data_IF_504753378951
#
_entry.id   IF_504753378951
#
_cell.length_a   1.000
_cell.length_b   1.000
_cell.length_c   1.000
_cell.angle_alpha   90.00
_cell.angle_beta   90.00
_cell.angle_gamma   90.00
#
_symmetry.space_group_name_H-M   'P 1'
#
loop_
_entity.id
_entity.type
_entity.pdbx_description
1 polymer ?
#
# COMPACT_ATOMS: atom_id res chain seq x y z
N UNK A 1 -33.77 -26.74 -11.45
CA UNK A 1 -33.01 -26.23 -12.09
C UNK A 1 -31.93 -27.47 -12.70
N UNK A 2 -32.08 -27.70 -13.97
CA UNK A 2 -30.55 -28.48 -14.45
C UNK A 2 -29.44 -27.70 -14.63
N UNK A 3 -28.64 -28.60 -13.65
CA UNK A 3 -27.32 -28.10 -13.81
C UNK A 3 -26.77 -28.60 -15.05
N UNK A 4 -26.33 -27.18 -15.61
CA UNK A 4 -25.78 -27.75 -16.66
C UNK A 4 -24.21 -27.76 -16.68
N UNK A 5 -23.10 -28.64 -16.86
CA UNK A 5 -22.11 -29.37 -17.00
C UNK A 5 -21.28 -27.86 -17.51
N UNK A 6 -21.65 -27.28 -18.41
CA UNK A 6 -20.94 -26.06 -19.20
C UNK A 6 -20.26 -25.03 -18.43
N UNK A 7 -21.46 -25.14 -17.03
CA UNK A 7 -20.70 -24.11 -16.16
C UNK A 7 -19.48 -24.03 -15.38
N UNK A 8 -19.42 -25.42 -15.35
CA UNK A 8 -18.15 -25.72 -14.32
C UNK A 8 -16.68 -24.97 -14.97
N UNK A 9 -16.04 -25.10 -16.62
CA UNK A 9 -14.93 -23.73 -16.87
C UNK A 9 -14.91 -22.71 -15.98
N UNK A 10 -16.05 -22.04 -16.28
CA UNK A 10 -16.05 -20.44 -15.62
C UNK A 10 -15.86 -20.39 -14.85
N UNK A 11 -16.51 -21.16 -13.76
CA UNK A 11 -16.12 -21.50 -12.16
C UNK A 11 -14.58 -21.53 -11.77
N UNK A 12 -14.44 -22.32 -12.18
CA UNK A 12 -12.97 -23.21 -12.28
C UNK A 12 -12.27 -21.83 -12.62
N UNK A 13 -12.47 -20.82 -13.44
CA UNK A 13 -11.60 -20.27 -14.10
C UNK A 13 -11.49 -19.07 -13.11
N UNK A 14 -12.62 -18.40 -12.79
CA UNK A 14 -13.24 -17.61 -11.92
C UNK A 14 -12.23 -17.90 -10.59
N UNK A 15 -11.94 -19.19 -10.00
CA UNK A 15 -11.28 -19.91 -8.46
C UNK A 15 -9.96 -19.67 -9.04
N UNK A 16 -9.42 -19.75 -9.92
CA UNK A 16 -7.49 -19.83 -10.33
C UNK A 16 -7.39 -18.48 -10.13
N UNK A 17 -8.13 -17.32 -11.36
CA UNK A 17 -7.64 -15.82 -10.99
C UNK A 17 -7.76 -15.39 -9.74
N UNK A 18 -8.70 -15.83 -8.88
CA UNK A 18 -8.80 -15.24 -7.59
C UNK A 18 -7.86 -15.65 -6.57
N UNK A 19 -7.49 -16.80 -6.82
CA UNK A 19 -6.70 -18.03 -6.03
C UNK A 19 -4.84 -17.38 -6.64
N UNK A 20 -4.86 -17.06 -7.81
CA UNK A 20 -3.29 -16.58 -8.32
C UNK A 20 -3.20 -15.15 -7.64
N UNK A 21 -3.79 -14.46 -6.96
CA UNK A 21 -3.82 -13.38 -6.26
C UNK A 21 -3.64 -13.13 -4.58
N UNK A 22 -3.97 -14.75 -4.62
CA UNK A 22 -3.55 -14.82 -2.92
C UNK A 22 -2.71 -16.42 -2.86
N UNK A 23 -1.51 -16.57 -3.13
CA UNK A 23 -0.77 -17.72 -3.16
C UNK A 23 -1.02 -18.65 -2.08
N UNK A 24 -0.82 -17.30 -0.99
CA UNK A 24 -0.83 -18.10 0.31
C UNK A 24 -1.76 -18.62 1.35
N UNK A 25 -3.14 -18.65 0.60
CA UNK A 25 -4.21 -18.77 0.97
C UNK A 25 -4.51 -20.23 0.35
N UNK A 26 -4.83 -21.61 1.52
CA UNK A 26 -5.11 -22.65 0.61
C UNK A 26 -6.58 -22.73 0.10
N UNK A 27 -6.68 -23.76 -0.41
CA UNK A 27 -8.34 -23.66 -1.09
C UNK A 27 -8.98 -24.01 0.01
N UNK A 28 -8.69 -24.45 0.79
CA UNK A 28 -9.56 -24.52 2.05
C UNK A 28 -9.83 -23.79 3.01
N UNK A 29 -8.81 -23.08 2.87
CA UNK A 29 -8.94 -21.48 3.53
C UNK A 29 -10.06 -20.48 2.93
N UNK A 30 -9.73 -20.48 1.33
CA UNK A 30 -10.74 -19.70 0.42
C UNK A 30 -12.19 -20.12 0.76
N UNK A 31 -11.98 -21.05 0.65
CA UNK A 31 -13.87 -21.84 0.83
C UNK A 31 -14.44 -21.35 1.96
N UNK A 32 -13.70 -21.50 3.63
CA UNK A 32 -14.05 -20.98 4.20
C UNK A 32 -13.81 -19.58 4.58
N UNK A 33 -13.46 -18.66 3.78
CA UNK A 33 -13.93 -17.17 3.29
C UNK A 33 -15.39 -16.90 3.00
N UNK A 34 -15.15 -17.98 1.73
CA UNK A 34 -16.57 -17.81 0.60
C UNK A 34 -17.77 -18.14 1.71
N UNK A 35 -17.54 -19.34 2.52
CA UNK A 35 -18.51 -19.35 3.69
C UNK A 35 -19.27 -18.54 4.59
N UNK A 36 -18.13 -17.66 4.86
CA UNK A 36 -18.47 -16.32 5.88
C UNK A 36 -19.50 -15.44 4.88
N UNK A 37 -18.92 -15.29 3.70
CA UNK A 37 -19.49 -14.62 2.80
C UNK A 37 -20.72 -15.20 2.52
N UNK A 38 -21.44 -16.16 3.24
CA UNK A 38 -22.85 -16.48 2.40
C UNK A 38 -22.91 -17.80 1.57
N UNK A 39 -21.44 -18.19 0.65
CA UNK A 39 -21.51 -19.01 -0.03
C UNK A 39 -21.06 -20.10 0.42
N UNK A 40 -22.00 -20.55 0.46
CA UNK A 40 -22.35 -22.24 1.56
C UNK A 40 -22.69 -23.54 0.16
N UNK A 41 -22.69 -24.93 0.94
CA UNK A 41 -22.99 -25.68 0.20
C UNK A 41 -24.29 -25.86 -0.34
N UNK A 42 -24.88 -25.14 -1.81
CA UNK A 42 -26.56 -24.90 -2.31
C UNK A 42 -26.25 -23.15 -3.11
N UNK A 43 -25.48 -22.54 -3.07
CA UNK A 43 -24.98 -20.88 -3.27
C UNK A 43 -24.92 -21.21 -4.98
N UNK A 44 -26.01 -20.58 -5.73
CA UNK A 44 -25.52 -20.20 -6.91
C UNK A 44 -24.08 -19.91 -7.51
N UNK A 45 -24.25 -20.26 -9.23
CA UNK A 45 -22.55 -19.87 -9.38
C UNK A 45 -22.46 -18.71 -9.14
N UNK A 46 -23.68 -17.81 -9.73
CA UNK A 46 -23.91 -15.99 -9.86
C UNK A 46 -22.94 -15.66 -8.86
N UNK A 47 -23.78 -16.12 -7.38
CA UNK A 47 -23.26 -16.00 -5.86
C UNK A 47 -21.64 -16.17 -5.68
N UNK A 48 -21.66 -17.48 -6.00
CA UNK A 48 -19.86 -17.42 -6.06
C UNK A 48 -18.94 -16.81 -6.82
N UNK A 49 -19.41 -16.32 -8.01
CA UNK A 49 -18.63 -15.48 -9.22
C UNK A 49 -18.52 -14.26 -8.50
N UNK A 50 -19.68 -13.87 -7.84
CA UNK A 50 -19.85 -12.27 -7.36
C UNK A 50 -18.55 -12.08 -6.04
N UNK A 51 -18.73 -13.34 -5.52
CA UNK A 51 -17.95 -13.07 -3.92
C UNK A 51 -15.93 -13.24 -4.44
N UNK A 52 -16.22 -14.30 -5.41
CA UNK A 52 -14.79 -14.19 -6.42
C UNK A 52 -14.38 -13.17 -7.11
N UNK A 53 -15.65 -12.51 -7.11
CA UNK A 53 -14.55 -10.76 -8.05
C UNK A 53 -14.59 -9.66 -6.89
N UNK A 54 -14.78 -9.71 -6.00
CA UNK A 54 -15.41 -8.75 -4.82
C UNK A 54 -13.99 -9.16 -4.33
N UNK A 55 -13.32 -10.35 -4.17
CA UNK A 55 -12.02 -10.97 -3.22
C UNK A 55 -10.98 -10.34 -3.96
N UNK A 56 -11.45 -10.54 -5.57
CA UNK A 56 -10.16 -10.37 -6.83
C UNK A 56 -9.80 -8.41 -7.05
N UNK A 57 -11.24 -8.04 -6.22
CA UNK A 57 -11.11 -6.32 -6.18
C UNK A 57 -10.03 -5.87 -4.91
N UNK A 58 -10.28 -6.39 -3.87
CA UNK A 58 -9.50 -6.31 -2.94
C UNK A 58 -8.11 -7.22 -3.43
N UNK A 59 -7.69 -8.07 -3.23
CA UNK A 59 -6.34 -8.64 -3.90
C UNK A 59 -6.45 -9.14 -5.11
N UNK A 60 -6.30 -8.26 -5.88
CA UNK A 60 -5.72 -8.19 -7.53
C UNK A 60 -4.28 -9.21 -7.61
N UNK A 61 -4.55 -9.85 -9.11
CA UNK A 61 -3.21 -11.23 -9.23
C UNK A 61 -2.03 -9.63 -9.57
N UNK A 62 -2.72 -8.72 -10.81
CA UNK A 62 -2.02 -8.41 -11.33
C UNK A 62 -2.36 -6.61 -11.28
N UNK A 63 -1.27 -6.09 -11.58
CA UNK A 63 -1.42 -4.21 -11.56
C UNK A 63 -0.07 -4.00 -12.62
N UNK A 64 -0.84 -4.26 -14.00
CA UNK A 64 0.26 -4.09 -15.38
C UNK A 64 0.05 -2.76 -16.55
N UNK A 65 0.84 -2.21 -16.96
CA UNK A 65 -0.24 -0.93 -17.54
C UNK A 65 0.75 -0.02 -17.25
N UNK A 66 0.53 1.20 -18.54
CA UNK A 66 0.76 2.43 -18.39
C UNK A 66 0.53 3.39 -17.15
N UNK A 67 1.02 4.40 -16.67
CA UNK A 67 0.36 4.92 -15.09
C UNK A 67 -1.16 5.57 -15.50
N UNK A 68 -1.70 5.64 -16.67
CA UNK A 68 -2.99 6.14 -16.95
C UNK A 68 -4.11 5.07 -16.89
N UNK A 69 -3.31 4.25 -16.38
CA UNK A 69 -4.50 3.14 -16.47
C UNK A 69 -4.82 2.38 -14.75
N UNK A 70 -3.92 3.27 -13.71
CA UNK A 70 -4.04 3.08 -12.66
C UNK A 70 -4.74 4.23 -12.20
N UNK A 71 -5.93 4.15 -11.25
CA UNK A 71 -6.89 4.67 -10.77
C UNK A 71 -6.77 4.90 -9.37
N UNK A 72 -6.38 3.56 -9.02
CA UNK A 72 -7.11 3.05 -7.45
C UNK A 72 -5.52 2.75 -6.60
N UNK A 73 -5.29 3.01 -5.36
CA UNK A 73 -4.43 2.85 -4.46
C UNK A 73 -3.85 1.39 -4.22
N UNK A 74 -3.11 1.01 -4.42
CA UNK A 74 -2.16 -0.88 -3.65
C UNK A 74 -1.40 -0.33 -3.35
N UNK A 75 -1.24 -1.67 -2.57
CA UNK A 75 -0.27 -1.82 -1.29
C UNK A 75 0.72 -3.16 -1.77
N UNK A 76 1.59 -3.81 -2.29
CA UNK A 76 2.63 -4.46 -2.48
C UNK A 76 3.46 -4.83 -1.80
N UNK A 77 3.17 -6.27 -1.09
CA UNK A 77 4.86 -6.36 -0.08
C UNK A 77 5.47 -7.57 -1.31
N UNK A 78 6.80 -7.24 -1.37
CA UNK A 78 7.82 -7.96 -2.38
C UNK A 78 9.27 -8.48 -1.34
N UNK A 79 9.56 -9.66 -1.83
CA UNK A 79 10.77 -10.41 -1.31
C UNK A 79 12.43 -10.13 -2.34
N UNK A 80 13.23 -10.13 -1.27
CA UNK A 80 14.51 -10.06 -2.23
C UNK A 80 14.64 -8.84 -2.98
N UNK A 81 14.74 -7.42 -2.52
CA UNK A 81 14.78 -7.48 -1.17
C UNK A 81 13.14 -7.13 -0.62
N UNK A 82 12.86 -7.16 0.60
CA UNK A 82 11.84 -6.82 1.12
C UNK A 82 11.33 -5.66 1.42
N UNK A 83 10.57 -5.07 0.57
CA UNK A 83 9.88 -3.86 0.47
C UNK A 83 8.22 -3.49 0.75
N UNK A 84 7.55 -3.11 1.07
CA UNK A 84 6.19 -2.25 0.82
C UNK A 84 6.24 -1.45 -0.27
N UNK A 85 5.68 -1.39 -1.28
CA UNK A 85 5.56 -0.69 -1.75
C UNK A 85 4.08 -0.50 -2.54
N UNK A 86 3.85 1.45 -1.83
CA UNK A 86 2.67 2.27 -2.55
C UNK A 86 2.80 2.12 -3.91
N UNK A 87 1.75 1.81 -4.84
CA UNK A 87 1.23 1.70 -6.47
C UNK A 87 0.07 2.94 -6.22
N UNK A 88 0.23 4.48 -6.75
CA UNK A 88 -1.00 5.25 -6.81
C UNK A 88 -0.95 5.65 -8.66
N UNK A 89 -2.34 6.42 -9.32
CA UNK A 89 -2.02 7.38 -10.45
C UNK A 89 -1.26 8.12 -10.15
N UNK A 90 -0.66 8.60 -9.22
CA UNK A 90 0.78 9.54 -8.91
C UNK A 90 1.92 9.46 -9.11
N UNK A 91 2.32 8.24 -8.18
CA UNK A 91 3.61 8.31 -8.31
C UNK A 91 3.70 6.26 -7.50
N UNK A 92 4.80 5.99 -7.21
CA UNK A 92 5.49 4.57 -6.35
C UNK A 92 6.42 5.37 -5.52
N UNK A 93 5.86 4.70 -4.40
CA UNK A 93 6.80 5.13 -3.22
C UNK A 93 6.96 3.58 -2.34
N UNK A 94 8.06 3.30 -2.80
CA UNK A 94 9.09 1.99 -2.25
C UNK A 94 9.73 2.37 -0.67
N UNK A 95 9.18 1.68 0.20
CA UNK A 95 10.01 1.57 1.44
C UNK A 95 10.45 0.21 2.34
N UNK A 96 11.13 0.38 3.15
CA UNK A 96 11.61 -0.82 3.94
C UNK A 96 10.71 -1.78 4.36
N UNK A 97 10.05 -2.81 4.06
CA UNK A 97 9.19 -3.70 4.97
C UNK A 97 9.54 -3.80 6.44
N UNK A 98 11.21 -4.29 6.87
CA UNK A 98 11.26 -3.67 8.31
C UNK A 98 12.36 -2.87 8.06
N UNK A 99 12.19 -1.62 9.10
CA UNK A 99 13.51 -0.99 9.18
C UNK A 99 13.95 -0.95 10.09
N UNK A 100 14.92 -2.08 9.72
CA UNK A 100 15.98 -2.01 10.70
C UNK A 100 17.71 -1.46 10.26
N UNK A 101 17.74 -1.17 9.13
CA UNK A 101 18.96 0.00 8.62
C UNK A 101 18.41 1.62 8.41
N UNK A 102 18.95 1.96 9.68
CA UNK A 102 18.79 3.17 9.30
C UNK A 102 18.86 4.16 8.33
N UNK A 103 19.82 3.24 7.21
CA UNK A 103 20.35 3.93 6.00
C UNK A 103 19.33 4.02 4.68
N UNK A 104 18.38 3.42 4.72
CA UNK A 104 17.50 3.43 3.77
C UNK A 104 16.42 4.09 4.40
N UNK A 105 16.07 5.24 3.47
CA UNK A 105 15.34 6.07 3.41
C UNK A 105 13.89 5.81 2.29
N UNK A 106 12.51 5.77 2.67
CA UNK A 106 11.86 5.82 1.80
C UNK A 106 11.93 6.78 -0.04
N UNK A 107 11.68 5.76 -0.85
CA UNK A 107 11.96 6.76 -2.47
C UNK A 107 10.29 7.16 -2.77
N UNK A 108 10.60 8.03 -3.71
CA UNK A 108 9.23 8.79 -3.92
C UNK A 108 9.68 8.82 -5.71
N UNK A 109 8.86 7.90 -6.43
CA UNK A 109 9.27 7.86 -8.08
C UNK A 109 7.74 7.83 -8.54
N UNK A 110 8.21 9.37 -9.64
CA UNK A 110 7.42 9.09 -10.88
C UNK A 110 7.51 8.36 -11.94
N UNK A 111 6.19 7.09 -12.38
CA UNK A 111 6.74 6.53 -13.15
C UNK A 111 5.50 6.44 -14.37
N UNK A 112 6.03 5.38 -15.67
CA UNK A 112 5.42 5.86 -17.17
C UNK A 112 4.11 4.45 -17.07
N UNK A 113 5.32 3.88 -16.41
CA UNK A 113 4.84 2.14 -16.14
C UNK A 113 5.20 0.96 -15.47
N UNK A 114 4.27 -0.10 -15.39
CA UNK A 114 4.32 -0.89 -14.20
C UNK A 114 3.84 -2.42 -14.77
N UNK A 115 5.03 -3.15 -14.04
CA UNK A 115 4.53 -4.68 -14.15
C UNK A 115 4.74 -5.20 -13.33
N UNK A 116 3.07 -5.62 -12.61
CA UNK A 116 3.12 -6.01 -11.53
C UNK A 116 2.09 -7.24 -11.31
N UNK A 117 2.86 -8.75 -11.02
CA UNK A 117 1.66 -9.78 -11.12
C UNK A 117 2.47 -10.17 -10.19
N UNK A 118 1.32 -11.34 -8.91
CA UNK A 118 1.89 -11.66 -7.70
C UNK A 118 2.88 -12.88 -7.99
N UNK A 119 3.64 -13.66 -7.77
CA UNK A 119 4.78 -14.61 -7.56
C UNK A 119 5.93 -14.20 -8.50
N UNK A 120 5.60 -12.86 -9.53
CA UNK A 120 6.34 -12.38 -10.50
C UNK A 120 7.46 -11.03 -9.81
N UNK A 121 7.98 -10.35 -10.72
CA UNK A 121 8.96 -9.55 -10.39
C UNK A 121 7.95 -8.41 -10.29
N UNK A 122 8.39 -7.38 -9.66
CA UNK A 122 8.02 -5.85 -9.90
C UNK A 122 8.78 -5.21 -10.91
N UNK A 123 8.50 -4.92 -11.98
CA UNK A 123 9.11 -3.76 -12.50
C UNK A 123 8.63 -2.61 -12.83
N UNK A 124 9.20 -1.41 -12.57
CA UNK A 124 8.75 0.02 -12.74
C UNK A 124 9.45 0.72 -13.50
N UNK A 125 8.94 1.07 -14.34
CA UNK A 125 9.29 2.40 -15.88
C UNK A 125 9.38 3.52 -15.42
N UNK A 126 10.16 4.29 -14.39
CA UNK A 126 10.17 5.60 -14.23
C UNK A 126 9.84 6.89 -15.38
N UNK A 127 9.64 8.11 -15.23
CA UNK A 127 9.57 8.86 -16.01
C UNK A 127 10.61 9.26 -17.35
N UNK A 128 11.80 8.85 -16.90
CA UNK A 128 13.14 9.12 -17.73
C UNK A 128 12.96 7.52 -19.01
N UNK A 129 12.25 6.60 -18.82
CA UNK A 129 12.01 5.47 -19.36
C UNK A 129 13.18 4.26 -18.61
N UNK A 130 13.38 4.73 -17.18
CA UNK A 130 14.15 3.98 -16.97
C UNK A 130 13.77 2.02 -15.97
N UNK A 131 13.81 1.23 -16.42
CA UNK A 131 13.73 -0.05 -15.61
C UNK A 131 13.72 -0.34 -14.16
N UNK A 132 13.26 -0.20 -13.03
CA UNK A 132 13.73 -0.71 -11.69
C UNK A 132 13.31 -2.09 -11.20
N UNK A 133 13.97 -2.76 -10.67
CA UNK A 133 13.35 -4.23 -10.31
C UNK A 133 13.26 -3.54 -8.75
N UNK A 134 11.89 -3.82 -8.43
CA UNK A 134 11.48 -3.60 -7.02
C UNK A 134 11.33 -4.97 -5.76
N UNK A 135 12.15 -5.88 -6.33
CA UNK A 135 11.62 -7.20 -5.74
C UNK A 135 10.45 -8.28 -6.53
N UNK A 136 10.57 -9.43 -5.73
CA UNK A 136 9.70 -10.43 -5.90
C UNK A 136 8.04 -10.22 -5.31
N UNK A 137 7.11 -9.91 -5.98
CA UNK A 137 5.49 -9.50 -5.40
C UNK A 137 5.15 -11.16 -4.84
N UNK A 138 5.15 -10.87 -3.42
CA UNK A 138 4.28 -11.89 -2.49
C UNK A 138 2.34 -11.22 -2.75
N UNK A 139 2.28 -10.06 -2.55
CA UNK A 139 0.92 -10.21 -2.49
C UNK A 139 0.68 -8.47 -2.98
N UNK A 140 -0.35 -8.56 -3.54
CA UNK A 140 -1.28 -7.16 -4.39
C UNK A 140 -2.50 -6.95 -2.97
N UNK A 141 -2.52 -5.44 -2.91
CA UNK A 141 -3.87 -5.56 -2.04
C UNK A 141 -4.24 -3.42 -1.92
N UNK A 142 -5.89 -3.69 -2.56
CA UNK A 142 -6.15 -2.67 -2.78
C UNK A 142 -6.52 -1.85 -1.88
N UNK A 143 -6.24 -0.38 -1.39
CA UNK A 143 -6.51 0.10 -0.27
C UNK A 143 -7.53 1.03 -0.39
N UNK A 144 -7.48 1.91 -1.72
CA UNK A 144 -8.43 2.62 -2.16
C UNK A 144 -8.54 2.74 -3.30
N UNK A 145 -10.02 2.69 -3.54
CA UNK A 145 -10.58 3.04 -5.04
C UNK A 145 -10.23 4.18 -5.67
N UNK A 146 -10.60 5.07 -4.65
CA UNK A 146 -10.26 6.98 -5.48
C UNK A 146 -9.07 7.73 -4.28
N UNK A 147 -8.16 7.23 -5.52
CA UNK A 147 -6.48 7.79 -4.58
C UNK A 147 -6.98 9.31 -4.96
N UNK A 148 -6.40 9.74 -3.71
CA UNK A 148 -6.25 11.54 -3.87
C UNK A 148 -4.49 11.61 -3.80
N UNK A 149 -4.31 12.67 -4.68
CA UNK A 149 -2.63 12.44 -4.76
C UNK A 149 -2.19 12.86 -3.03
N UNK A 150 -2.81 13.73 -2.36
CA UNK A 150 -2.48 14.57 -1.11
C UNK A 150 -3.36 14.44 -0.14
N UNK A 151 -3.37 14.45 0.96
CA UNK A 151 -4.41 14.75 2.34
C UNK A 151 -4.17 16.20 2.97
N UNK A 152 -5.12 16.75 3.13
CA UNK A 152 -5.15 18.41 3.19
C UNK A 152 -4.80 19.16 4.87
N UNK A 153 -4.80 17.75 5.58
CA UNK A 153 -4.28 17.74 7.35
C UNK A 153 -4.69 16.59 7.74
N UNK A 154 -3.91 16.64 8.88
CA UNK A 154 -4.10 15.15 10.04
C UNK A 154 -3.96 15.67 11.04
N UNK A 155 -4.23 17.67 11.52
CA UNK A 155 -4.10 18.10 12.74
C UNK A 155 -5.20 17.42 13.26
N UNK A 156 -5.41 17.24 14.83
CA UNK A 156 -6.24 16.13 15.69
C UNK A 156 -6.03 15.06 16.04
N UNK A 157 -5.74 14.33 14.68
CA UNK A 157 -5.51 12.69 14.88
C UNK A 157 -4.87 12.18 15.79
N UNK A 158 -5.79 11.33 17.03
CA UNK A 158 -4.66 10.44 17.71
C UNK A 158 -4.07 9.02 16.95
N UNK A 159 -3.35 8.63 18.09
CA UNK A 159 -2.70 7.10 17.77
C UNK A 159 -3.50 6.21 17.24
N UNK A 160 -4.18 6.25 18.05
CA UNK A 160 -5.36 5.27 18.13
C UNK A 160 -6.49 5.19 16.95
N UNK A 161 -6.88 6.19 16.32
CA UNK A 161 -7.61 7.02 15.18
C UNK A 161 -7.03 6.56 13.79
N UNK A 162 -5.49 6.71 13.92
CA UNK A 162 -4.75 6.43 12.81
C UNK A 162 -5.13 5.21 11.98
N UNK A 163 -5.08 4.33 13.43
CA UNK A 163 -5.27 2.23 12.70
C UNK A 163 -4.64 2.07 12.12
N UNK A 164 -4.74 1.80 10.55
CA UNK A 164 -3.60 1.23 9.52
C UNK A 164 -3.67 2.14 8.57
N UNK A 165 -3.47 3.01 8.61
CA UNK A 165 -3.32 4.23 7.78
C UNK A 165 -1.80 4.64 8.41
N UNK A 166 -1.42 5.00 6.67
CA UNK A 166 0.16 4.49 6.77
C UNK A 166 0.11 6.54 5.89
N UNK A 167 0.90 7.50 6.26
CA UNK A 167 1.49 8.10 5.64
C UNK A 167 2.79 9.06 5.68
N UNK A 168 3.31 9.42 4.51
CA UNK A 168 4.65 10.33 3.96
C UNK A 168 4.35 11.52 4.15
N UNK A 169 5.17 12.36 5.18
CA UNK A 169 4.70 13.32 4.84
C UNK A 169 6.66 13.68 4.75
N UNK A 170 6.61 15.07 3.44
CA UNK A 170 7.71 15.43 2.93
C UNK A 170 7.70 17.01 3.19
N UNK A 171 8.79 17.22 4.18
CA UNK A 171 9.43 18.29 4.12
C UNK A 171 10.21 19.22 2.92
N UNK A 172 9.31 20.53 3.72
CA UNK A 172 10.31 21.48 2.74
C UNK A 172 11.75 21.23 2.30
N UNK A 173 12.52 21.32 3.54
CA UNK A 173 14.30 21.15 3.36
C UNK A 173 14.61 19.29 2.55
N UNK A 174 13.30 18.59 2.02
CA UNK A 174 13.46 17.40 1.45
C UNK A 174 13.88 16.14 2.78
N UNK A 175 13.01 16.25 3.42
CA UNK A 175 13.49 15.33 4.63
C UNK A 175 11.91 14.40 4.43
N UNK A 176 12.02 13.31 5.04
CA UNK A 176 10.87 12.66 4.91
C UNK A 176 10.43 11.80 6.24
N UNK A 177 8.68 11.81 6.43
CA UNK A 177 8.53 11.15 7.96
C UNK A 177 7.91 10.09 7.45
N UNK A 178 7.65 9.51 7.80
CA UNK A 178 7.13 8.29 7.69
C UNK A 178 5.94 7.79 8.99
N UNK A 179 4.92 8.01 8.94
CA UNK A 179 3.64 8.29 9.87
C UNK A 179 3.04 7.26 9.54
N UNK A 180 3.15 6.46 11.00
CA UNK A 180 2.28 5.06 11.07
C UNK A 180 1.69 5.16 13.02
N UNK A 181 1.71 4.33 13.30
CA UNK A 181 1.60 3.36 14.55
C UNK A 181 2.91 4.30 15.48
N UNK A 182 3.93 4.87 14.77
CA UNK A 182 5.09 5.17 15.34
C UNK A 182 5.36 6.50 13.79
N UNK A 183 6.59 7.62 14.58
CA UNK A 183 7.17 8.72 13.52
C UNK A 183 7.79 8.33 13.31
N UNK A 184 8.41 7.91 11.97
CA UNK A 184 10.40 8.10 11.68
C UNK A 184 10.24 8.81 10.72
N UNK A 185 11.31 9.55 11.22
CA UNK A 185 12.21 10.76 10.83
C UNK A 185 13.20 10.18 9.71
N UNK A 186 13.23 11.08 8.66
CA UNK A 186 14.61 10.52 7.63
C UNK A 186 15.16 11.76 7.28
N UNK A 187 16.31 12.00 7.90
CA UNK A 187 17.65 13.37 7.29
C UNK A 187 18.30 12.74 6.57
N UNK A 188 18.33 13.24 4.94
CA UNK A 188 19.14 13.15 4.03
C UNK A 188 20.88 14.42 4.40
N UNK A 189 21.64 13.72 4.84
CA UNK A 189 22.79 14.27 5.21
C UNK A 189 23.95 14.07 4.41
N UNK A 190 24.10 14.51 3.06
CA UNK A 190 24.68 14.32 1.92
C UNK A 190 25.30 12.55 1.77
N UNK A 191 25.50 12.11 2.37
CA UNK A 191 25.95 11.20 2.06
C UNK A 191 25.38 9.60 2.88
N UNK A 192 24.80 10.38 4.06
CA UNK A 192 24.07 9.85 4.91
C UNK A 192 22.58 9.64 5.81
N UNK A 193 21.84 8.30 6.10
CA UNK A 193 20.80 9.27 5.79
C UNK A 193 20.60 8.79 7.32
N UNK A 194 20.37 9.81 8.01
CA UNK A 194 19.76 9.52 9.67
C UNK A 194 18.63 9.32 9.61
N UNK A 195 18.08 8.45 10.29
CA UNK A 195 16.73 7.57 11.01
C UNK A 195 16.74 7.96 12.29
N UNK A 196 15.33 8.15 12.68
CA UNK A 196 14.84 8.37 14.31
C UNK A 196 13.40 7.95 13.83
N UNK A 197 13.49 6.86 15.49
CA UNK A 197 11.89 6.48 15.57
C UNK A 197 11.56 7.16 16.64
N UNK A 198 9.96 7.73 16.57
CA UNK A 198 10.01 8.47 17.93
C UNK A 198 8.35 8.04 18.20
N UNK A 199 8.19 7.82 19.86
CA UNK A 199 6.45 7.36 20.06
C UNK A 199 5.28 8.90 19.70
N UNK A 200 4.11 8.48 19.64
CA UNK A 200 3.29 9.65 19.57
C UNK A 200 2.14 9.36 19.85
N UNK A 201 1.17 10.64 20.31
CA UNK A 201 0.20 10.11 21.03
C UNK A 201 -1.27 10.77 19.88
N UNK A 202 -0.91 11.85 19.86
CA UNK A 202 -2.00 12.73 19.19
C UNK A 202 -1.03 13.95 18.17
N UNK A 203 -1.33 14.30 17.48
CA UNK A 203 -0.81 15.43 16.14
C UNK A 203 -1.63 16.55 16.33
N UNK A 204 -1.15 17.37 16.76
CA UNK A 204 -1.03 18.55 17.23
C UNK A 204 -1.25 19.54 15.73
N UNK A 205 -0.76 19.33 15.33
CA UNK A 205 -0.80 20.34 13.53
C UNK A 205 -0.37 19.51 12.65
N UNK A 206 -0.44 19.63 11.66
CA UNK A 206 0.08 18.86 10.64
C UNK A 206 -0.98 19.24 8.91
N UNK A 207 -0.58 20.29 8.39
CA UNK A 207 -0.57 21.06 7.25
C UNK A 207 0.20 21.40 6.48
N UNK A 208 0.22 21.71 5.27
CA UNK A 208 1.08 22.08 4.57
C UNK A 208 1.80 23.54 4.76
N UNK A 209 2.86 23.75 4.95
CA UNK A 209 3.01 25.07 5.39
C UNK A 209 3.62 25.50 6.79
N UNK A 210 3.79 24.44 7.92
CA UNK A 210 3.15 24.41 9.22
C UNK A 210 4.57 23.31 9.84
N UNK A 211 5.33 23.75 10.81
CA UNK A 211 5.74 22.87 11.48
C UNK A 211 5.11 21.19 11.86
N UNK A 212 5.15 20.27 11.37
CA UNK A 212 5.04 18.76 12.57
C UNK A 212 5.57 19.04 13.72
N UNK A 213 4.16 19.40 14.71
CA UNK A 213 3.90 19.29 16.18
C UNK A 213 3.12 18.07 16.62
N UNK A 214 3.25 17.62 17.18
CA UNK A 214 3.03 15.97 18.20
C UNK A 214 2.88 16.04 19.77
N UNK A 215 2.05 15.51 20.11
CA UNK A 215 1.92 15.23 21.68
C UNK A 215 2.76 13.28 21.89
N UNK A 216 3.71 13.77 22.75
CA UNK A 216 4.35 12.17 23.22
C UNK A 216 4.04 12.08 24.41
N UNK A 217 4.80 11.12 24.67
CA UNK A 217 4.64 10.73 26.39
C UNK A 217 5.51 11.34 27.02
N UNK A 218 6.21 12.32 26.66
CA UNK A 218 7.65 13.37 27.11
C UNK A 218 6.87 14.90 27.47
N UNK A 219 6.11 15.14 26.78
CA UNK A 219 5.03 16.26 26.28
C UNK A 219 5.28 16.36 24.70
N UNK A 220 4.47 17.81 24.33
CA UNK A 220 4.50 18.53 23.44
C UNK A 220 5.65 18.47 22.33
N UNK A 221 6.13 18.06 21.06
CA UNK A 221 7.03 18.50 20.30
C UNK A 221 7.30 18.90 18.99
N UNK A 222 7.75 19.54 18.56
CA UNK A 222 8.11 19.85 17.21
C UNK A 222 9.12 18.54 16.45
N UNK A 223 8.74 18.15 15.15
CA UNK A 223 9.24 17.08 14.65
C UNK A 223 9.94 17.49 13.34
N UNK A 224 11.38 16.98 13.09
CA UNK A 224 11.66 18.08 11.90
C UNK A 224 12.21 18.69 12.28
N UNK A 225 13.47 20.01 11.11
CA UNK A 225 13.51 21.02 11.12
C UNK A 225 12.82 22.43 10.16
N UNK A 226 11.74 21.43 9.17
CA UNK A 226 11.38 22.36 8.77
C UNK A 226 9.67 22.08 8.62
N UNK A 227 8.65 22.98 7.57
CA UNK A 227 7.60 22.61 7.47
C UNK A 227 7.38 21.55 6.50
N UNK A 228 5.89 21.15 7.00
CA UNK A 228 5.71 20.04 5.84
C UNK A 228 5.15 20.57 4.62
N UNK A 229 5.67 19.70 3.41
CA UNK A 229 5.45 20.56 2.09
C UNK A 229 4.04 19.80 1.52
N UNK A 230 3.86 18.09 1.88
CA UNK A 230 2.73 17.48 1.36
C UNK A 230 2.86 16.25 2.41
N UNK A 231 1.23 16.05 2.26
CA UNK A 231 1.02 14.88 3.32
C UNK A 231 0.75 13.63 2.28
N UNK A 232 1.31 12.42 2.24
CA UNK A 232 1.12 11.69 1.16
C UNK A 232 0.38 10.41 2.14
N UNK A 233 -0.73 10.36 1.47
CA UNK A 233 -1.43 8.37 1.89
C UNK A 233 -0.65 7.50 1.48
N UNK A 234 -0.38 6.33 1.80
CA UNK A 234 0.17 5.54 1.88
C UNK A 234 -0.86 4.44 1.51
N UNK A 235 -1.78 4.08 2.82
CA UNK A 235 -2.28 3.09 3.03
C UNK A 235 -3.40 3.46 3.58
#
# INVERSE_FOLDING_TARGET
MTSEPRRIPAVLQELQATWEGQPDLSLTALFGILNTHGVGWGADDDLLIQALRTMREEYPATITGPRYTVDSRFVVSTRQPDNIVTIDPFRVVVRPAVITDTRKQPGIWEYSHIECTVGGSLILTDADDFAHNLGQVQRIRRVTHEAHPETPQLTGVNRQGLGEQVYLLVLIDGSLILLDSKLRVFEALRREVKAETLTWKKILTCVPGEPLRVRTDTGDTTIGNAAVAKIIPLE
#
